data_IF_091377452645
#
_entry.id   IF_091377452645
#
_cell.length_a   1.000
_cell.length_b   1.000
_cell.length_c   1.000
_cell.angle_alpha   90.00
_cell.angle_beta   90.00
_cell.angle_gamma   90.00
#
_symmetry.space_group_name_H-M   'P 1'
#
loop_
_entity.id
_entity.type
_entity.pdbx_description
1 polymer ?
#
# COMPACT_ATOMS: atom_id res chain seq x y z
N UNK A 1 -11.04 -0.71 -19.71
CA UNK A 1 -10.37 -0.55 -18.63
C UNK A 1 -9.66 0.99 -19.17
N UNK A 2 -9.31 2.20 -18.01
CA UNK A 2 -9.19 3.12 -18.47
C UNK A 2 -7.31 2.74 -18.80
N UNK A 3 -6.56 3.51 -19.19
CA UNK A 3 -4.99 3.28 -19.23
C UNK A 3 -4.39 3.01 -18.05
N UNK A 4 -4.94 3.62 -16.85
CA UNK A 4 -4.16 3.38 -15.91
C UNK A 4 -4.33 2.12 -14.82
N UNK A 5 -5.94 1.69 -14.98
CA UNK A 5 -6.85 1.17 -14.37
C UNK A 5 -5.84 -0.29 -15.17
N UNK A 6 -5.41 -0.20 -16.14
CA UNK A 6 -4.49 -1.74 -16.69
C UNK A 6 -3.21 -1.64 -16.50
N UNK A 7 -3.04 -0.33 -15.64
CA UNK A 7 -1.44 -0.37 -15.30
C UNK A 7 -1.66 -0.71 -13.77
N UNK A 8 -2.61 -0.34 -13.07
CA UNK A 8 -2.42 -0.73 -12.10
C UNK A 8 -2.98 -2.67 -11.39
N UNK A 9 -3.78 -2.87 -12.61
CA UNK A 9 -3.78 -4.80 -12.53
C UNK A 9 -2.04 -5.29 -13.27
N UNK A 10 -1.60 -4.55 -13.43
CA UNK A 10 -0.21 -5.20 -13.89
C UNK A 10 0.77 -4.93 -12.86
N UNK A 11 0.36 -4.03 -12.15
CA UNK A 11 1.50 -3.41 -10.57
C UNK A 11 0.49 -4.71 -9.45
N UNK A 12 -0.35 -5.18 -9.35
CA UNK A 12 -0.95 -6.22 -8.82
C UNK A 12 -0.21 -7.13 -9.28
N UNK A 13 -0.39 -8.04 -10.49
CA UNK A 13 0.56 -8.91 -11.05
C UNK A 13 1.79 -8.76 -10.66
N UNK A 14 2.90 -7.95 -10.91
CA UNK A 14 4.00 -7.82 -10.52
C UNK A 14 4.27 -8.06 -9.13
N UNK A 15 3.61 -7.46 -7.78
CA UNK A 15 3.49 -7.46 -6.81
C UNK A 15 3.43 -8.82 -6.32
N UNK A 16 2.58 -9.96 -7.02
CA UNK A 16 2.19 -10.77 -6.64
C UNK A 16 3.64 -12.19 -7.02
N UNK A 17 4.68 -11.53 -7.44
CA UNK A 17 5.55 -12.57 -8.58
C UNK A 17 7.17 -11.82 -7.28
N UNK A 18 6.61 -10.53 -6.96
CA UNK A 18 7.92 -10.38 -5.93
C UNK A 18 8.15 -11.38 -4.65
N UNK A 19 7.00 -12.19 -4.00
CA UNK A 19 7.07 -13.15 -3.55
C UNK A 19 7.35 -14.47 -3.86
N UNK A 20 7.87 -14.52 -5.50
CA UNK A 20 7.86 -15.97 -5.71
C UNK A 20 9.61 -16.01 -6.33
N UNK A 21 9.95 -14.77 -5.96
CA UNK A 21 11.39 -14.76 -6.79
C UNK A 21 11.94 -13.65 -5.82
N UNK A 22 13.04 -14.23 -4.62
CA UNK A 22 13.53 -13.89 -3.25
C UNK A 22 14.90 -12.86 -3.45
N UNK A 23 15.54 -13.44 -4.56
CA UNK A 23 16.39 -12.87 -5.24
C UNK A 23 16.28 -11.52 -6.19
N UNK A 24 15.30 -11.43 -6.14
CA UNK A 24 14.84 -10.12 -6.95
C UNK A 24 14.43 -9.20 -6.26
N UNK A 25 13.74 -9.13 -4.82
CA UNK A 25 13.32 -8.53 -4.27
C UNK A 25 13.34 -6.73 -4.40
N UNK A 26 14.32 -6.56 -4.47
CA UNK A 26 14.92 -4.90 -4.60
C UNK A 26 14.46 -4.72 -6.07
N UNK A 27 15.04 -5.45 -6.83
CA UNK A 27 15.08 -5.24 -8.42
C UNK A 27 13.15 -5.25 -8.63
N UNK A 28 12.23 -5.76 -7.98
CA UNK A 28 10.72 -5.59 -8.18
C UNK A 28 9.84 -4.39 -8.02
N UNK A 29 10.82 -4.55 -6.56
CA UNK A 29 9.81 -3.24 -5.93
C UNK A 29 10.68 -1.42 -6.87
N UNK A 30 11.80 -1.67 -7.03
CA UNK A 30 11.94 -0.57 -7.96
C UNK A 30 11.12 -0.54 -9.43
N UNK A 31 10.68 -1.68 -9.65
CA UNK A 31 9.65 -1.65 -10.86
C UNK A 31 8.48 -1.15 -10.29
N UNK A 32 7.75 -1.71 -9.27
CA UNK A 32 6.95 -1.20 -8.56
C UNK A 32 6.55 0.15 -8.60
N UNK A 33 7.71 0.50 -8.03
CA UNK A 33 7.29 2.30 -7.17
C UNK A 33 7.73 3.21 -8.56
N UNK A 34 8.43 2.96 -9.43
CA UNK A 34 8.72 3.51 -10.50
C UNK A 34 7.02 3.57 -11.30
N UNK A 35 6.64 2.53 -11.49
CA UNK A 35 5.14 2.47 -12.34
C UNK A 35 4.40 2.98 -11.76
N UNK A 36 3.82 3.31 -10.01
CA UNK A 36 3.04 3.53 -9.10
C UNK A 36 3.49 5.66 -9.52
N UNK A 37 4.59 5.89 -9.39
CA UNK A 37 4.97 7.64 -9.78
C UNK A 37 4.91 7.85 -10.94
N UNK A 38 4.86 6.55 -11.85
CA UNK A 38 4.66 7.54 -13.61
C UNK A 38 2.95 7.56 -13.55
N UNK A 39 2.27 6.55 -12.54
CA UNK A 39 0.87 6.74 -12.87
C UNK A 39 0.53 8.66 -11.83
N UNK A 40 0.86 8.58 -11.28
CA UNK A 40 1.05 9.83 -10.13
C UNK A 40 1.33 10.93 -10.54
N UNK A 41 2.12 11.24 -11.81
CA UNK A 41 2.62 12.18 -12.62
C UNK A 41 1.26 12.01 -13.56
N UNK A 42 0.71 11.43 -13.92
CA UNK A 42 -0.22 11.34 -14.99
C UNK A 42 -1.91 12.09 -13.90
N UNK A 43 -1.84 11.06 -13.32
CA UNK A 43 -2.98 11.23 -11.70
C UNK A 43 -2.32 11.76 -10.52
N UNK A 44 -2.17 12.50 -10.05
CA UNK A 44 -1.11 12.80 -9.00
C UNK A 44 -2.17 12.64 -8.23
N UNK A 45 -3.56 12.55 -8.05
CA UNK A 45 -4.45 11.96 -6.70
C UNK A 45 -5.24 10.45 -6.89
N UNK A 46 -4.87 9.89 -7.69
CA UNK A 46 -4.92 8.91 -8.04
C UNK A 46 -5.06 7.63 -6.43
N UNK A 47 -5.84 6.98 -5.65
CA UNK A 47 -5.76 6.79 -5.04
C UNK A 47 -5.57 5.25 -4.78
N UNK A 48 -5.82 4.71 -6.01
CA UNK A 48 -4.79 3.11 -5.53
C UNK A 48 -3.68 2.97 -6.11
N UNK A 49 -2.75 3.79 -6.62
CA UNK A 49 -2.03 4.60 -6.60
C UNK A 49 -1.01 4.83 -5.25
N UNK A 50 -1.29 5.58 -4.52
CA UNK A 50 -0.84 6.08 -3.61
C UNK A 50 -1.35 5.20 -2.43
N UNK A 51 -2.38 4.02 -2.40
CA UNK A 51 -2.40 3.03 -1.21
C UNK A 51 -1.04 1.88 -1.79
N UNK A 52 -1.12 1.62 -2.71
CA UNK A 52 -0.12 0.16 -3.35
C UNK A 52 1.32 0.73 -3.08
N UNK A 53 1.84 2.20 -3.44
CA UNK A 53 3.20 2.59 -3.12
C UNK A 53 3.65 3.16 -1.40
N UNK A 54 2.26 3.70 -0.53
CA UNK A 54 2.32 3.20 0.92
C UNK A 54 2.56 2.09 1.20
N UNK A 55 1.86 0.92 0.74
CA UNK A 55 2.43 -0.69 0.87
C UNK A 55 3.37 -1.07 0.68
N UNK A 56 4.34 -0.55 -0.76
CA UNK A 56 5.82 -1.03 -0.60
C UNK A 56 6.44 -0.56 0.21
N UNK A 57 6.50 1.64 0.04
CA UNK A 57 7.37 2.42 1.26
C UNK A 57 7.09 1.21 2.65
N UNK A 58 6.32 1.00 2.87
CA UNK A 58 5.52 -0.14 4.59
C UNK A 58 6.88 -0.94 4.56
N UNK A 59 6.32 -2.01 3.23
CA UNK A 59 7.33 -3.52 2.82
C UNK A 59 9.18 -3.12 2.89
N UNK A 60 9.63 -2.01 2.86
CA UNK A 60 11.10 -1.57 2.39
C UNK A 60 11.25 -0.86 3.66
N UNK A 61 10.42 -0.68 4.97
CA UNK A 61 10.77 -0.30 6.35
C UNK A 61 10.71 1.47 6.25
N UNK A 62 10.42 1.95 5.19
CA UNK A 62 10.55 3.55 4.73
C UNK A 62 8.87 4.34 5.06
N UNK A 63 8.92 3.68 6.85
CA UNK A 63 7.78 3.95 7.27
C UNK A 63 6.98 5.23 7.51
N UNK A 64 7.99 6.66 7.69
CA UNK A 64 7.85 7.79 8.01
C UNK A 64 7.28 8.15 6.27
N UNK A 65 7.52 8.18 5.17
CA UNK A 65 6.80 8.20 3.63
C UNK A 65 5.49 7.51 3.75
N UNK A 66 5.99 6.32 4.08
CA UNK A 66 4.35 5.18 3.83
C UNK A 66 3.34 5.95 4.45
N UNK A 67 3.64 6.29 5.49
CA UNK A 67 2.27 6.65 6.98
C UNK A 67 2.09 8.12 5.75
N UNK A 68 2.57 9.01 5.44
CA UNK A 68 2.64 10.32 4.70
C UNK A 68 1.85 9.81 3.93
N UNK A 69 2.07 9.26 2.60
CA UNK A 69 1.42 9.19 1.38
C UNK A 69 0.07 8.25 1.79
N UNK A 70 0.18 7.06 2.44
CA UNK A 70 -1.40 6.45 3.16
C UNK A 70 -2.21 8.24 3.73
N UNK A 71 -1.84 8.86 4.01
CA UNK A 71 -2.82 9.96 4.48
C UNK A 71 -3.33 10.55 3.58
N UNK A 72 -2.65 10.76 2.53
CA UNK A 72 -2.84 11.81 1.29
C UNK A 72 -4.16 11.06 0.99
N UNK A 73 -4.02 9.47 0.62
CA UNK A 73 -5.23 8.74 0.08
C UNK A 73 -6.22 8.90 1.09
N UNK A 74 -5.99 9.31 2.24
CA UNK A 74 -6.91 8.89 3.39
C UNK A 74 -7.69 10.44 3.26
N UNK A 75 -7.03 11.42 2.98
CA UNK A 75 -7.15 12.55 2.43
C UNK A 75 -8.11 12.56 1.68
N UNK A 76 -8.07 11.97 0.12
CA UNK A 76 -9.07 12.22 -0.68
C UNK A 76 -10.24 11.32 -0.52
N UNK A 77 -10.49 11.08 0.66
CA UNK A 77 -12.03 10.10 0.83
C UNK A 77 -11.28 8.34 0.39
N UNK A 78 -10.36 7.92 0.60
CA UNK A 78 -10.29 6.57 0.09
C UNK A 78 -11.60 5.55 0.99
N UNK A 79 -11.93 4.81 0.40
CA UNK A 79 -12.80 3.59 1.31
C UNK A 79 -12.43 2.24 1.01
N UNK A 80 -11.06 2.61 0.43
CA UNK A 80 -10.37 0.79 0.37
C UNK A 80 -9.75 0.12 1.50
N UNK A 81 -10.08 -0.97 1.64
CA UNK A 81 -10.14 -1.67 2.63
C UNK A 81 -8.21 -1.97 3.20
N UNK A 82 -7.88 -1.88 2.03
CA UNK A 82 -6.53 -1.67 2.50
C UNK A 82 -5.79 -0.66 2.29
N UNK A 83 -6.08 0.40 2.23
CA UNK A 83 -5.65 1.69 3.10
C UNK A 83 -6.02 1.53 4.50
N UNK A 84 -6.89 1.27 4.89
CA UNK A 84 -6.91 0.93 6.36
C UNK A 84 -5.77 0.24 6.92
N UNK A 85 -5.70 -1.20 6.28
CA UNK A 85 -4.91 -2.39 6.92
C UNK A 85 -3.13 -1.69 6.64
N UNK A 86 -3.06 -1.06 5.49
CA UNK A 86 -1.73 -0.41 5.62
C UNK A 86 -1.12 0.76 6.82
N UNK A 87 -2.35 1.43 6.50
CA UNK A 87 -2.22 2.36 7.99
C UNK A 87 -2.10 1.66 9.50
N UNK A 88 -2.66 1.24 9.55
CA UNK A 88 -2.40 0.05 10.67
C UNK A 88 -1.14 -0.44 10.70
N UNK A 89 -1.00 -1.50 9.59
CA UNK A 89 0.49 -2.14 9.43
C UNK A 89 2.14 -1.28 9.89
N UNK A 90 1.70 -0.32 9.76
CA UNK A 90 2.58 0.92 9.31
C UNK A 90 2.93 1.38 10.81
N UNK A 91 2.07 1.70 11.26
CA UNK A 91 1.57 2.25 12.68
C UNK A 91 2.40 1.16 13.37
N UNK A 92 1.68 0.44 13.33
CA UNK A 92 2.53 -1.29 14.43
C UNK A 92 4.20 -1.00 14.19
N UNK A 93 4.75 -1.12 12.83
CA UNK A 93 6.12 -1.55 12.43
C UNK A 93 6.41 -0.16 13.31
N UNK A 94 6.32 1.63 13.40
CA UNK A 94 6.26 2.73 14.03
C UNK A 94 6.36 2.55 15.46
N UNK A 95 5.77 1.23 16.00
CA UNK A 95 5.83 1.43 17.78
C UNK A 95 4.65 2.38 18.01
N UNK A 96 3.71 2.39 17.49
CA UNK A 96 3.42 3.58 18.25
C UNK A 96 1.85 3.26 18.88
N UNK A 97 0.80 3.96 19.24
CA UNK A 97 -0.04 3.33 20.53
C UNK A 97 -1.46 2.50 19.85
N UNK A 98 -1.13 1.00 20.53
CA UNK A 98 -2.06 0.43 19.83
C UNK A 98 -3.82 0.83 19.79
N UNK A 99 -4.26 1.69 20.49
CA UNK A 99 -5.17 2.08 19.98
C UNK A 99 -5.31 2.85 18.95
N UNK A 100 -4.23 3.44 18.53
CA UNK A 100 -4.55 4.27 17.21
C UNK A 100 -4.58 3.35 16.06
N UNK A 101 -4.03 1.97 15.65
CA UNK A 101 -3.71 1.13 15.09
C UNK A 101 -5.16 0.06 15.23
N UNK A 102 -5.72 0.34 16.12
CA UNK A 102 -6.77 -0.82 16.45
C UNK A 102 -8.07 -0.24 15.84
N UNK A 103 -8.12 1.26 15.68
CA UNK A 103 -9.09 2.27 15.34
C UNK A 103 -9.30 1.66 13.66
N UNK A 104 -8.13 1.95 12.95
CA UNK A 104 -7.87 1.49 11.68
C UNK A 104 -7.94 0.56 11.55
N UNK A 105 -7.84 -0.51 12.21
CA UNK A 105 -8.10 -2.30 11.69
C UNK A 105 -10.33 -2.46 11.98
N UNK A 106 -10.85 -1.98 12.87
CA UNK A 106 -11.78 -1.76 12.72
C UNK A 106 -12.22 -1.37 11.54
N UNK A 107 -12.13 -0.03 11.36
CA UNK A 107 -12.61 0.68 10.34
C UNK A 107 -12.50 -0.49 8.92
N UNK A 108 -11.85 -0.97 8.79
CA UNK A 108 -11.15 -2.58 7.60
C UNK A 108 -11.90 -3.04 7.86
N UNK A 109 -12.29 -3.69 8.75
CA UNK A 109 -13.44 -4.57 8.97
C UNK A 109 -14.72 -4.66 7.71
N UNK A 110 -15.18 -2.98 8.14
CA UNK A 110 -16.56 -3.00 7.39
C UNK A 110 -16.28 -2.51 6.64
N UNK A 111 -14.91 -1.96 5.37
CA UNK A 111 -14.75 -1.58 4.15
C UNK A 111 -14.85 -2.70 3.17
N UNK A 112 -14.56 -2.56 2.08
CA UNK A 112 -14.85 -3.52 0.90
C UNK A 112 -13.35 -3.49 0.10
N UNK A 113 -12.40 -4.46 -0.40
CA UNK A 113 -11.32 -4.54 -0.89
C UNK A 113 -10.93 -3.63 -2.16
N UNK A 114 -10.34 -2.70 -2.69
CA UNK A 114 -10.14 -2.46 -3.99
C UNK A 114 -9.53 -3.49 -4.90
N UNK A 115 -9.88 -4.34 -5.91
CA UNK A 115 -9.90 -5.15 -6.58
C UNK A 115 -8.06 -4.41 -7.26
N UNK A 116 -8.05 -3.47 -7.38
CA UNK A 116 -6.65 -2.79 -8.44
C UNK A 116 -5.44 -2.25 -7.30
N UNK A 117 -5.58 -2.63 -5.68
CA UNK A 117 -4.78 -2.73 -4.19
C UNK A 117 -4.18 -3.81 -3.46
N UNK A 118 -3.37 -4.01 -2.75
CA UNK A 118 -2.68 -4.29 -1.87
C UNK A 118 -2.28 -4.25 -1.14
N UNK A 119 -2.76 -5.25 0.42
CA UNK A 119 -1.89 -5.05 1.72
C UNK A 119 -0.46 -5.16 1.57
N UNK A 120 0.59 -4.23 2.57
CA UNK A 120 1.53 -4.32 2.75
C UNK A 120 1.88 -5.86 3.51
N UNK A 121 2.94 -6.04 3.44
CA UNK A 121 3.61 -7.76 4.47
C UNK A 121 3.35 -7.51 6.05
N UNK A 122 2.73 -8.34 6.58
CA UNK A 122 2.45 -8.30 8.06
C UNK A 122 3.15 -9.56 8.92
N UNK A 123 4.27 -10.05 9.37
CA UNK A 123 4.22 -10.71 10.03
C UNK A 123 3.81 -10.68 11.43
N UNK A 124 1.90 -11.37 11.93
CA UNK A 124 1.97 -11.19 13.52
C UNK A 124 2.76 -12.14 14.40
N UNK A 125 4.10 -12.55 13.84
CA UNK A 125 4.98 -13.71 14.52
C UNK A 125 5.99 -13.15 14.66
N UNK A 126 6.77 -11.67 14.50
CA UNK A 126 7.80 -10.89 14.43
C UNK A 126 8.17 -10.81 15.88
N UNK A 127 7.75 -10.89 16.82
CA UNK A 127 8.23 -10.51 18.13
C UNK A 127 7.95 -11.36 19.45
#
# INVERSE_FOLDING_TARGET
MNNIDQRLENVKKLQAKRWENEDHWDDINDLLIKELEDILTIDAQNISALVNLGAILCDSGEYETALAILKIALDLGSEDKNLYTNLAIVMVDMGMNPEEYHEYLEIAENMSENPLTFKAYFDPHAY
#
